data_IF_099208411266
#
_entry.id   IF_099208411266
#
_cell.length_a   1.000
_cell.length_b   1.000
_cell.length_c   1.000
_cell.angle_alpha   90.00
_cell.angle_beta   90.00
_cell.angle_gamma   90.00
#
_symmetry.space_group_name_H-M   'P 1'
#
loop_
_entity.id
_entity.type
_entity.pdbx_description
1 polymer ?
#
# COMPACT_ATOMS: atom_id res chain seq x y z
N UNK A 1 -6.59 64.04 4.03
CA UNK A 1 -6.00 63.40 4.50
C UNK A 1 -6.07 61.79 4.89
N UNK A 2 -5.04 61.49 4.42
CA UNK A 2 -4.63 59.90 4.83
C UNK A 2 -5.32 58.78 5.64
N UNK A 3 -5.72 57.54 5.51
CA UNK A 3 -5.36 56.32 5.85
C UNK A 3 -6.22 55.65 6.10
N UNK A 4 -5.92 54.60 4.91
CA UNK A 4 -6.25 52.96 4.42
C UNK A 4 -5.18 52.64 3.69
N UNK A 5 -4.00 52.39 3.79
CA UNK A 5 -3.45 50.63 3.40
C UNK A 5 -2.41 50.42 4.12
N UNK A 6 -2.91 49.25 4.96
CA UNK A 6 -2.07 47.91 5.20
C UNK A 6 -2.42 47.27 6.16
N UNK A 7 -3.32 46.20 5.16
CA UNK A 7 -3.85 44.55 6.42
C UNK A 7 -3.85 44.05 5.11
N UNK A 8 -3.08 43.85 4.20
CA UNK A 8 -2.84 42.64 2.83
C UNK A 8 -1.71 42.07 3.36
N UNK A 9 -0.58 42.08 4.47
CA UNK A 9 0.51 41.98 4.33
C UNK A 9 0.65 40.53 5.72
N UNK A 10 -0.67 40.39 6.68
CA UNK A 10 -0.49 39.93 7.67
C UNK A 10 -1.11 38.16 7.76
N UNK A 11 -2.00 38.32 6.87
CA UNK A 11 -2.40 36.84 6.61
C UNK A 11 -1.42 36.02 5.70
N UNK A 12 -0.42 36.20 5.19
CA UNK A 12 0.14 35.33 4.29
C UNK A 12 1.02 34.74 5.03
N UNK A 13 1.35 35.18 6.46
CA UNK A 13 2.42 34.44 7.39
C UNK A 13 1.60 33.26 8.09
N UNK A 14 0.59 33.39 8.32
CA UNK A 14 0.21 32.13 9.36
C UNK A 14 -0.06 31.02 8.40
N UNK A 15 -0.31 30.76 6.89
CA UNK A 15 -0.75 29.35 6.56
C UNK A 15 0.75 28.80 5.81
N UNK A 16 1.89 29.60 6.65
CA UNK A 16 3.14 28.40 6.22
C UNK A 16 3.65 28.40 7.24
N UNK A 17 3.11 28.95 8.96
CA UNK A 17 3.60 28.14 10.05
C UNK A 17 2.34 26.85 10.04
N UNK A 18 1.04 26.48 10.29
CA UNK A 18 0.41 25.81 10.22
C UNK A 18 0.92 24.37 9.31
N UNK A 19 1.90 24.58 8.13
CA UNK A 19 1.92 23.20 7.53
C UNK A 19 3.17 22.46 7.78
N UNK A 20 4.44 23.43 8.46
CA UNK A 20 5.42 22.71 9.30
C UNK A 20 4.83 21.99 10.19
N UNK A 21 4.43 22.80 11.45
CA UNK A 21 3.97 21.97 12.54
C UNK A 21 2.75 20.77 12.35
N UNK A 22 2.17 20.64 11.22
CA UNK A 22 1.11 19.65 10.80
C UNK A 22 2.02 18.45 10.60
N UNK A 23 3.40 18.47 9.91
CA UNK A 23 4.36 17.68 9.42
C UNK A 23 5.26 16.98 10.57
N UNK A 24 5.88 18.03 11.57
CA UNK A 24 6.37 18.07 12.70
C UNK A 24 5.37 16.84 13.55
N UNK A 25 4.24 16.95 13.76
CA UNK A 25 3.25 16.30 14.46
C UNK A 25 3.33 15.33 14.51
N UNK A 26 3.10 14.91 13.02
CA UNK A 26 2.94 13.26 12.00
C UNK A 26 3.87 12.73 12.32
N UNK A 27 5.18 13.33 12.42
CA UNK A 27 6.27 12.90 12.38
C UNK A 27 6.99 12.82 13.63
N UNK A 28 6.85 13.56 14.88
CA UNK A 28 6.65 12.93 16.07
C UNK A 28 5.72 12.09 16.24
N UNK A 29 4.51 11.78 16.35
CA UNK A 29 3.90 10.66 16.54
C UNK A 29 4.29 9.16 15.88
N UNK A 30 4.72 9.38 14.22
CA UNK A 30 5.43 8.33 13.73
C UNK A 30 6.86 7.59 14.70
N UNK A 31 7.41 8.26 15.03
CA UNK A 31 8.46 8.72 16.20
C UNK A 31 8.18 8.00 17.41
N UNK A 32 6.70 7.75 18.22
CA UNK A 32 6.52 7.75 18.98
C UNK A 32 5.98 6.72 19.28
N UNK A 33 6.53 5.63 18.68
CA UNK A 33 5.45 4.08 18.67
C UNK A 33 5.88 3.03 19.01
N UNK A 34 6.65 3.05 20.44
CA UNK A 34 7.30 2.51 20.79
C UNK A 34 6.39 1.99 21.92
N UNK A 35 5.11 2.64 22.11
CA UNK A 35 4.40 1.80 23.60
C UNK A 35 2.80 2.10 23.61
N UNK A 36 2.21 1.85 22.62
CA UNK A 36 0.62 1.59 22.39
C UNK A 36 0.38 0.86 21.30
N UNK A 37 -0.33 -0.03 20.97
CA UNK A 37 -1.11 -0.62 20.42
C UNK A 37 -2.10 0.31 19.43
N UNK A 38 -2.79 1.16 20.03
CA UNK A 38 -3.66 2.08 18.95
C UNK A 38 -2.71 3.37 18.12
N UNK A 39 -1.50 3.39 18.92
CA UNK A 39 -0.57 4.19 17.81
C UNK A 39 0.28 3.38 17.06
N UNK A 40 0.68 2.29 17.00
CA UNK A 40 0.93 1.33 15.99
C UNK A 40 0.13 1.27 15.06
N UNK A 41 -1.57 1.01 15.15
CA UNK A 41 -2.25 0.61 14.25
C UNK A 41 -2.17 1.92 13.14
N UNK A 42 -2.36 3.22 13.80
CA UNK A 42 -2.47 4.55 13.22
C UNK A 42 -0.88 4.72 12.08
N UNK A 43 0.13 4.09 12.58
CA UNK A 43 1.71 4.46 12.09
C UNK A 43 1.04 3.41 11.58
N UNK A 44 0.72 2.37 11.12
CA UNK A 44 0.68 1.14 9.87
C UNK A 44 -0.10 1.32 9.24
N UNK A 45 -1.63 2.38 9.23
CA UNK A 45 -2.80 2.72 8.34
C UNK A 45 -1.56 3.92 7.52
N UNK A 46 -1.23 4.91 7.96
CA UNK A 46 -0.69 6.03 7.40
C UNK A 46 0.59 5.61 5.99
N UNK A 47 1.28 4.46 6.91
CA UNK A 47 2.45 3.75 6.18
C UNK A 47 1.65 3.81 4.47
N UNK A 48 0.57 2.76 4.85
CA UNK A 48 -0.19 2.06 3.93
C UNK A 48 -0.75 3.05 2.79
N UNK A 49 -1.08 4.49 3.47
CA UNK A 49 -1.36 5.64 2.42
C UNK A 49 -0.65 5.77 0.97
N UNK A 50 0.50 5.53 0.64
CA UNK A 50 1.17 5.46 -0.20
C UNK A 50 2.21 4.50 -0.70
N UNK A 51 1.95 4.48 -2.28
CA UNK A 51 3.13 3.64 -2.58
C UNK A 51 4.33 4.03 -3.86
N UNK A 52 4.93 4.13 -4.26
CA UNK A 52 5.97 4.28 -4.55
C UNK A 52 7.01 3.23 -5.23
N UNK A 53 6.97 2.97 -6.97
CA UNK A 53 7.71 2.26 -7.02
C UNK A 53 8.25 2.29 -8.60
N UNK A 54 9.49 1.94 -9.15
CA UNK A 54 10.31 2.03 -9.83
C UNK A 54 11.32 1.05 -10.49
N UNK A 55 10.92 0.94 -11.64
CA UNK A 55 11.64 -0.40 -12.27
C UNK A 55 12.29 -0.32 -13.65
N UNK A 56 13.61 -1.15 -13.74
CA UNK A 56 14.23 -0.60 -15.22
C UNK A 56 14.18 -2.14 -15.97
N UNK A 57 14.10 -2.33 -16.93
CA UNK A 57 14.26 -3.36 -18.07
C UNK A 57 15.16 -3.24 -19.22
N UNK A 58 15.56 -4.06 -19.85
CA UNK A 58 16.90 -4.43 -21.38
C UNK A 58 16.27 -5.23 -22.00
N UNK A 59 16.45 -5.23 -23.06
CA UNK A 59 15.65 -6.39 -23.71
C UNK A 59 17.05 -7.80 -24.18
N UNK A 60 16.08 -8.75 -24.29
CA UNK A 60 17.11 -10.20 -23.97
C UNK A 60 17.06 -10.78 -25.36
N UNK A 61 17.94 -11.31 -26.37
CA UNK A 61 17.59 -12.03 -27.54
C UNK A 61 16.91 -13.10 -27.70
N UNK A 62 15.29 -13.59 -26.87
CA UNK A 62 14.83 -14.41 -26.74
C UNK A 62 13.66 -13.58 -27.27
N UNK A 63 13.19 -12.00 -26.82
CA UNK A 63 12.13 -11.28 -27.14
C UNK A 63 12.26 -10.68 -28.29
N UNK A 64 11.53 -11.22 -29.33
CA UNK A 64 10.29 -10.78 -30.16
C UNK A 64 9.16 -9.92 -29.68
N UNK A 65 8.48 -9.46 -30.76
CA UNK A 65 7.80 -8.16 -30.85
C UNK A 65 6.83 -7.63 -29.27
N UNK A 66 7.77 -6.83 -28.69
CA UNK A 66 6.49 -5.97 -27.19
C UNK A 66 6.47 -6.84 -26.54
N UNK A 67 7.13 -6.43 -24.90
CA UNK A 67 7.54 -5.01 -24.41
C UNK A 67 8.38 -5.20 -23.43
N UNK A 68 9.79 -4.57 -23.63
CA UNK A 68 10.32 -4.27 -22.56
C UNK A 68 10.01 -3.09 -21.90
N UNK A 69 9.06 -2.82 -21.17
CA UNK A 69 7.86 -1.95 -21.18
C UNK A 69 7.08 -0.79 -21.66
N UNK A 70 5.94 -0.93 -22.42
CA UNK A 70 5.28 0.28 -22.45
C UNK A 70 3.48 0.07 -22.27
N UNK A 71 3.52 1.54 -20.98
CA UNK A 71 1.41 1.89 -21.41
C UNK A 71 1.17 2.75 -20.06
N UNK A 72 0.48 3.36 -20.26
CA UNK A 72 -0.09 4.46 -19.49
C UNK A 72 -1.47 3.70 -19.09
N UNK A 73 -1.03 3.28 -17.49
CA UNK A 73 -2.32 3.08 -17.12
C UNK A 73 -2.62 4.20 -15.43
N UNK A 74 -3.69 4.94 -16.11
CA UNK A 74 -4.28 5.20 -14.85
C UNK A 74 -5.14 4.77 -13.65
N UNK A 75 -5.36 4.64 -12.60
CA UNK A 75 -6.51 4.17 -12.12
C UNK A 75 -6.86 5.16 -10.71
N UNK A 76 -8.46 5.13 -11.07
CA UNK A 76 -8.88 5.63 -10.00
C UNK A 76 -9.55 4.73 -8.51
N UNK A 77 -9.98 3.66 -8.87
CA UNK A 77 -10.42 2.66 -8.44
C UNK A 77 -9.90 1.01 -9.57
N UNK A 78 -10.40 -0.01 -8.77
CA UNK A 78 -10.31 -1.54 -9.17
C UNK A 78 -11.65 -1.37 -10.53
N UNK A 79 -12.42 -0.80 -10.44
CA UNK A 79 -14.08 -0.60 -11.29
C UNK A 79 -13.56 0.75 -12.35
N UNK A 80 -12.63 2.07 -11.89
CA UNK A 80 -12.33 3.05 -12.60
C UNK A 80 -11.22 3.24 -12.92
N UNK A 81 -10.46 2.35 -14.17
CA UNK A 81 -9.24 2.58 -14.57
C UNK A 81 -9.30 3.11 -16.35
N UNK A 82 -8.21 3.77 -16.27
CA UNK A 82 -7.80 4.04 -18.35
C UNK A 82 -6.54 3.19 -18.40
N UNK A 83 -6.16 2.31 -18.92
CA UNK A 83 -5.47 1.15 -18.55
C UNK A 83 -4.36 1.48 -20.17
N UNK A 84 -4.13 0.02 -20.31
CA UNK A 84 -2.58 -0.30 -20.63
C UNK A 84 -1.41 0.08 -19.68
N UNK A 85 -0.94 -1.42 -19.17
CA UNK A 85 0.41 -0.93 -18.68
C UNK A 85 1.63 -1.87 -19.00
N UNK A 86 2.76 -2.17 -19.94
CA UNK A 86 3.52 -3.48 -19.67
C UNK A 86 4.83 -3.15 -18.98
N UNK A 87 5.68 -3.99 -18.00
CA UNK A 87 6.92 -3.84 -18.17
C UNK A 87 7.56 -5.63 -17.56
N UNK A 88 8.44 -5.65 -17.29
CA UNK A 88 9.22 -6.67 -16.80
C UNK A 88 11.24 -6.87 -17.03
N UNK A 89 11.38 -6.45 -15.97
CA UNK A 89 13.14 -6.32 -15.27
C UNK A 89 13.14 -6.24 -13.69
N UNK A 90 14.07 -5.50 -13.21
CA UNK A 90 14.06 -5.04 -12.37
C UNK A 90 13.22 -3.60 -11.38
N UNK A 91 12.50 -4.22 -9.99
CA UNK A 91 12.48 -3.13 -9.53
C UNK A 91 11.99 -2.87 -7.92
N UNK A 92 12.67 -1.64 -7.46
CA UNK A 92 12.41 -1.19 -6.53
C UNK A 92 11.28 -0.35 -5.81
N UNK A 93 10.37 -1.02 -5.30
CA UNK A 93 9.31 -0.47 -4.31
C UNK A 93 9.21 -0.34 -3.48
N UNK A 94 8.44 0.81 -2.65
CA UNK A 94 8.26 0.92 -1.77
C UNK A 94 6.73 1.42 -1.15
N UNK A 95 5.66 0.36 -0.65
CA UNK A 95 4.14 0.88 -0.28
C UNK A 95 4.09 0.56 1.22
N UNK A 96 5.00 1.42 1.92
CA UNK A 96 4.78 1.95 3.10
C UNK A 96 5.25 0.70 4.28
N UNK A 97 4.22 -0.25 4.21
CA UNK A 97 4.61 -1.50 4.78
C UNK A 97 6.23 -2.47 4.69
N UNK A 98 6.29 -2.59 3.11
CA UNK A 98 7.62 -3.23 2.71
C UNK A 98 8.53 -2.46 1.78
N UNK A 99 9.55 -2.55 2.04
CA UNK A 99 10.59 -2.33 0.61
C UNK A 99 10.62 -4.00 -0.07
N UNK A 100 10.47 -3.56 -1.45
CA UNK A 100 10.82 -5.14 -2.40
C UNK A 100 12.04 -3.91 -3.29
N UNK A 101 12.77 -5.03 -3.45
CA UNK A 101 13.80 -5.04 -4.16
C UNK A 101 14.19 -6.05 -5.41
N UNK A 102 13.59 -6.37 -6.64
CA UNK A 102 13.93 -7.63 -7.27
C UNK A 102 13.68 -7.91 -8.37
N UNK A 103 13.62 -8.92 -8.91
CA UNK A 103 12.81 -9.31 -10.60
C UNK A 103 11.62 -9.08 -10.16
N UNK A 104 10.62 -7.91 -11.28
CA UNK A 104 9.04 -8.16 -11.38
C UNK A 104 8.75 -7.85 -12.66
N UNK A 105 8.00 -8.65 -13.14
CA UNK A 105 7.25 -8.36 -14.37
C UNK A 105 5.60 -8.77 -14.24
N UNK A 106 4.86 -7.17 -14.95
CA UNK A 106 3.80 -6.87 -14.76
C UNK A 106 3.27 -6.26 -15.82
N UNK A 107 1.89 -6.63 -16.05
CA UNK A 107 1.32 -5.66 -17.50
C UNK A 107 -0.21 -5.82 -17.21
N UNK A 108 -0.69 -4.93 -16.56
CA UNK A 108 -2.74 -4.74 -16.74
C UNK A 108 -3.36 -3.53 -17.33
N UNK A 109 -4.12 -4.51 -17.78
CA UNK A 109 -4.76 -3.20 -18.95
C UNK A 109 -6.08 -3.49 -18.63
N UNK A 110 -6.67 -2.41 -18.25
CA UNK A 110 -8.12 -2.02 -18.67
C UNK A 110 -9.31 -0.58 -18.83
N UNK A 111 -10.31 -0.95 -19.03
CA UNK A 111 -10.71 0.26 -19.10
C UNK A 111 -12.66 -0.29 -19.49
N UNK A 112 -13.15 -0.85 -18.14
CA UNK A 112 -14.37 -1.10 -18.43
C UNK A 112 -14.22 -2.98 -18.06
N UNK A 113 -15.18 -3.37 -18.86
CA UNK A 113 -15.47 -5.15 -18.23
C UNK A 113 -14.69 -5.97 -18.93
N UNK A 114 -13.62 -6.07 -19.57
CA UNK A 114 -12.31 -6.84 -20.26
C UNK A 114 -10.98 -6.18 -19.35
N UNK A 115 -10.59 -6.84 -18.33
CA UNK A 115 -9.57 -6.17 -17.22
C UNK A 115 -8.66 -7.37 -17.41
N UNK A 116 -7.01 -6.87 -17.62
CA UNK A 116 -6.20 -7.87 -18.50
C UNK A 116 -4.94 -7.52 -17.20
N UNK A 117 -4.02 -8.40 -17.03
CA UNK A 117 -3.72 -8.88 -15.76
C UNK A 117 -2.49 -9.17 -15.93
N UNK A 118 -0.91 -8.86 -15.04
CA UNK A 118 -0.21 -9.30 -14.90
C UNK A 118 0.74 -8.76 -13.73
N UNK A 119 0.77 -9.70 -12.52
CA UNK A 119 1.79 -9.13 -11.87
C UNK A 119 2.32 -10.58 -10.79
N UNK A 120 3.85 -10.15 -10.79
CA UNK A 120 4.17 -11.36 -10.18
C UNK A 120 5.75 -10.62 -9.70
N UNK A 121 5.50 -10.21 -8.36
CA UNK A 121 6.36 -9.67 -7.23
C UNK A 121 6.57 -10.54 -5.93
N UNK A 122 7.65 -11.26 -5.52
CA UNK A 122 8.11 -12.22 -4.99
C UNK A 122 8.75 -12.23 -3.44
N UNK A 123 8.31 -11.55 -2.43
CA UNK A 123 8.68 -11.23 -1.29
C UNK A 123 9.38 -11.95 -0.58
N UNK A 124 9.90 -13.21 -1.28
CA UNK A 124 11.05 -14.04 -0.28
C UNK A 124 11.79 -13.47 -0.45
N UNK A 125 12.65 -12.37 -0.85
CA UNK A 125 13.69 -12.00 -1.01
C UNK A 125 13.57 -10.16 -0.50
N UNK A 126 12.18 -9.74 0.08
CA UNK A 126 12.00 -8.73 -0.06
C UNK A 126 12.65 -8.09 1.80
N UNK A 127 12.34 -6.75 2.17
CA UNK A 127 12.24 -6.89 4.19
C UNK A 127 10.49 -6.22 3.76
N UNK A 128 9.88 -7.19 4.26
CA UNK A 128 8.52 -7.01 4.59
C UNK A 128 8.23 -6.72 5.84
N UNK A 129 7.35 -6.48 6.45
CA UNK A 129 6.93 -5.91 7.53
C UNK A 129 5.80 -7.02 8.32
N UNK A 130 5.43 -6.88 9.39
CA UNK A 130 4.70 -7.97 9.61
C UNK A 130 3.05 -8.19 8.72
N UNK A 131 2.52 -6.97 8.27
CA UNK A 131 1.40 -7.29 7.88
C UNK A 131 1.06 -7.46 6.47
N UNK A 132 2.75 -7.62 5.66
CA UNK A 132 2.99 -8.46 4.50
C UNK A 132 2.99 -10.09 5.16
N UNK A 133 3.94 -10.27 6.03
CA UNK A 133 4.09 -11.64 5.86
C UNK A 133 3.22 -12.74 5.88
N UNK A 134 3.34 -13.91 5.57
CA UNK A 134 2.46 -15.02 5.26
C UNK A 134 2.29 -15.35 6.72
N UNK A 135 1.36 -15.75 6.86
CA UNK A 135 1.13 -17.09 8.28
C UNK A 135 1.35 -16.34 9.48
N UNK A 136 1.34 -15.37 9.55
CA UNK A 136 1.10 -14.25 11.03
C UNK A 136 -0.28 -14.36 11.19
N UNK A 137 -0.46 -14.02 12.37
CA UNK A 137 -1.90 -13.98 13.43
C UNK A 137 -2.55 -13.29 12.19
N UNK A 138 -2.54 -12.13 11.99
CA UNK A 138 -3.07 -11.01 11.29
C UNK A 138 -3.09 -11.50 9.78
N UNK A 139 -2.58 -12.06 9.38
CA UNK A 139 -2.64 -12.14 7.73
C UNK A 139 -3.99 -13.78 7.84
N UNK A 140 -3.28 -14.35 8.96
CA UNK A 140 -4.89 -15.63 8.66
C UNK A 140 -6.11 -14.88 8.93
N UNK A 141 -6.42 -13.57 9.81
CA UNK A 141 -7.41 -13.24 10.20
C UNK A 141 -8.16 -12.87 9.12
N UNK A 142 -7.25 -11.75 8.24
CA UNK A 142 -7.79 -11.44 6.82
C UNK A 142 -8.12 -12.49 6.27
N UNK A 143 -7.58 -13.47 6.05
CA UNK A 143 -8.14 -14.59 4.90
C UNK A 143 -9.27 -15.44 5.36
N UNK A 144 -9.77 -15.53 6.82
CA UNK A 144 -11.09 -15.80 8.15
C UNK A 144 -12.22 -15.72 6.95
N UNK A 145 -13.44 -16.62 6.58
CA UNK A 145 -14.15 -16.25 6.43
C UNK A 145 -15.42 -15.73 6.73
N UNK A 146 -15.13 -15.05 8.17
CA UNK A 146 -16.05 -14.11 8.61
C UNK A 146 -15.57 -12.35 8.04
N UNK A 147 -14.53 -12.22 7.32
CA UNK A 147 -13.65 -11.45 6.92
C UNK A 147 -13.79 -11.18 5.35
N UNK A 148 -14.31 -12.32 4.65
CA UNK A 148 -14.27 -12.59 3.52
C UNK A 148 -15.36 -11.66 2.72
N UNK A 149 -15.04 -11.27 1.23
CA UNK A 149 -16.34 -10.85 0.60
C UNK A 149 -16.32 -11.40 -1.17
N UNK A 150 -17.02 -11.94 -1.18
CA UNK A 150 -17.05 -13.06 -2.65
C UNK A 150 -15.91 -13.29 -3.43
N UNK A 151 -15.36 -14.03 -1.89
CA UNK A 151 -14.47 -15.05 -1.90
C UNK A 151 -12.85 -14.54 -2.02
N UNK A 152 -13.37 -12.97 -2.00
CA UNK A 152 -11.83 -11.93 -1.98
C UNK A 152 -11.57 -12.26 -0.33
N UNK A 153 -9.91 -11.92 0.07
CA UNK A 153 -10.21 -11.59 1.71
C UNK A 153 -10.40 -10.72 1.86
N UNK A 154 -10.05 -10.23 3.25
CA UNK A 154 -9.80 -8.78 2.84
C UNK A 154 -8.89 -7.80 2.88
N UNK A 155 -7.80 -8.30 3.39
CA UNK A 155 -5.93 -7.77 3.12
C UNK A 155 -5.75 -9.00 2.43
N UNK A 156 -4.66 -9.22 1.34
CA UNK A 156 -3.87 -9.97 0.81
C UNK A 156 -2.78 -9.35 -0.11
N UNK A 157 -1.90 -8.55 0.73
CA UNK A 157 -0.73 -8.27 0.14
C UNK A 157 0.33 -9.46 -0.74
N UNK A 158 0.27 -10.31 -0.68
CA UNK A 158 1.63 -10.96 -1.48
C UNK A 158 1.08 -11.48 -2.16
N UNK A 159 1.49 -11.47 -3.63
CA UNK A 159 1.69 -11.62 -4.74
C UNK A 159 2.08 -12.87 -5.70
N UNK A 160 1.50 -13.86 -5.40
CA UNK A 160 2.18 -15.11 -5.85
C UNK A 160 2.16 -15.38 -7.13
N UNK A 161 1.23 -14.98 -7.54
CA UNK A 161 0.76 -15.00 -9.36
C UNK A 161 -0.92 -14.85 -9.73
N UNK A 162 -0.90 -14.01 -11.43
CA UNK A 162 -2.05 -13.78 -11.70
C UNK A 162 -2.04 -13.97 -12.91
N UNK A 163 -3.09 -15.26 -13.55
CA UNK A 163 -3.01 -14.92 -14.95
C UNK A 163 -4.81 -14.74 -15.29
N UNK A 164 -5.03 -13.90 -16.47
CA UNK A 164 -6.52 -13.81 -16.90
C UNK A 164 -6.71 -15.64 -16.90
N UNK A 165 -7.92 -15.90 -16.59
CA UNK A 165 -9.00 -16.66 -16.66
C UNK A 165 -9.02 -17.52 -15.01
N UNK A 166 -9.94 -17.87 -14.22
CA UNK A 166 -10.18 -18.08 -13.34
C UNK A 166 -11.58 -17.88 -13.52
N UNK A 167 -12.78 -18.97 -13.12
CA UNK A 167 -14.17 -18.85 -13.19
C UNK A 167 -14.66 -17.90 -12.17
N UNK A 168 -14.61 -16.84 -12.23
CA UNK A 168 -14.66 -15.64 -11.06
C UNK A 168 -15.07 -14.60 -11.35
N UNK A 169 -15.29 -13.35 -10.96
CA UNK A 169 -14.78 -11.85 -11.41
C UNK A 169 -13.62 -11.53 -11.29
N UNK A 170 -13.13 -10.52 -11.48
CA UNK A 170 -11.39 -10.49 -11.45
C UNK A 170 -10.81 -9.19 -10.35
N UNK A 171 -12.47 -9.11 -9.52
CA UNK A 171 -11.87 -8.11 -8.40
C UNK A 171 -11.51 -8.29 -7.66
N UNK A 172 -10.66 -7.18 -7.07
CA UNK A 172 -10.98 -7.72 -5.06
C UNK A 172 -9.24 -8.71 -4.96
N UNK A 173 -8.14 -8.47 -5.66
CA UNK A 173 -7.60 -9.22 -6.34
C UNK A 173 -6.18 -8.74 -4.86
N UNK A 174 -6.49 -7.77 -4.41
CA UNK A 174 -5.27 -7.29 -2.71
C UNK A 174 -6.48 -7.21 -1.72
N UNK A 175 -7.98 -7.75 -2.05
CA UNK A 175 -8.85 -7.88 -1.01
C UNK A 175 -9.76 -7.42 -1.22
N UNK A 176 -10.75 -7.62 -0.71
CA UNK A 176 -11.90 -6.29 -1.09
C UNK A 176 -11.81 -4.91 0.09
N UNK A 177 -11.19 -4.29 0.74
CA UNK A 177 -10.68 -3.57 1.58
C UNK A 177 -10.11 -2.63 1.25
N UNK A 178 -9.22 -3.25 0.01
CA UNK A 178 -7.96 -2.08 -0.76
C UNK A 178 -8.87 -1.86 -1.99
N UNK A 179 -9.36 -0.41 -1.77
CA UNK A 179 -9.99 0.31 -3.05
C UNK A 179 -8.96 0.50 -4.25
N UNK A 180 -8.22 -0.22 -4.14
CA UNK A 180 -6.78 0.03 -4.99
C UNK A 180 -6.87 1.20 -5.91
N UNK A 181 -6.08 2.11 -4.84
CA UNK A 181 -5.04 3.12 -5.47
C UNK A 181 -5.31 4.07 -6.72
N UNK A 182 -5.99 5.09 -6.24
CA UNK A 182 -5.76 6.10 -7.12
C UNK A 182 -4.42 6.29 -7.30
N UNK A 183 -4.16 6.06 -8.37
CA UNK A 183 -2.81 6.67 -9.27
C UNK A 183 -2.55 6.53 -10.46
N UNK A 184 -1.30 6.29 -10.64
CA UNK A 184 -0.57 6.22 -12.46
C UNK A 184 0.76 5.26 -12.22
N UNK A 185 0.27 4.30 -13.17
CA UNK A 185 1.64 3.96 -13.59
C UNK A 185 2.07 4.47 -15.29
N UNK A 186 3.41 4.57 -15.13
CA UNK A 186 3.90 5.08 -16.70
C UNK A 186 4.56 4.34 -17.34
N UNK A 187 4.92 3.10 -18.10
CA UNK A 187 5.87 2.66 -18.80
C UNK A 187 6.76 3.73 -19.59
N UNK A 188 7.94 3.91 -19.79
CA UNK A 188 8.30 4.15 -20.80
C UNK A 188 9.67 3.20 -21.99
N UNK A 189 10.11 3.07 -22.93
CA UNK A 189 10.82 2.23 -23.78
C UNK A 189 11.48 3.00 -25.03
N UNK A 190 12.69 2.67 -25.04
CA UNK A 190 13.55 3.17 -25.94
C UNK A 190 13.96 1.73 -27.31
N UNK A 191 12.96 1.73 -27.70
CA UNK A 191 13.34 0.52 -28.35
C UNK A 191 14.69 0.87 -29.53
N UNK A 192 15.40 1.73 -29.80
CA UNK A 192 16.17 1.82 -30.97
C UNK A 192 17.47 1.90 -30.72
N UNK A 193 17.69 2.78 -29.80
CA UNK A 193 19.06 3.23 -29.38
C UNK A 193 19.61 2.73 -28.14
N UNK A 194 19.08 2.33 -27.29
CA UNK A 194 19.24 1.65 -25.47
C UNK A 194 18.28 -0.05 -25.20
N UNK A 195 17.45 0.34 -26.16
CA UNK A 195 16.77 -0.88 -25.89
C UNK A 195 16.56 -0.93 -24.09
N UNK A 196 16.11 -0.07 -23.80
CA UNK A 196 15.77 0.16 -21.84
C UNK A 196 14.65 0.72 -22.00
N UNK A 197 14.02 -0.06 -20.85
CA UNK A 197 12.68 0.43 -20.80
C UNK A 197 12.53 0.94 -18.88
N UNK A 198 11.79 1.91 -19.05
CA UNK A 198 11.52 2.42 -17.22
C UNK A 198 10.11 2.31 -17.48
N UNK A 199 10.18 1.55 -15.90
CA UNK A 199 8.35 1.70 -15.18
C UNK A 199 8.21 2.87 -14.08
N UNK A 200 7.30 3.46 -13.87
CA UNK A 200 7.12 4.87 -12.53
C UNK A 200 5.70 4.01 -12.45
N UNK A 201 6.16 4.14 -10.78
CA UNK A 201 4.24 3.71 -10.02
C UNK A 201 4.14 5.25 -8.64
N UNK A 202 2.95 5.74 -8.95
CA UNK A 202 2.46 6.41 -8.20
C UNK A 202 1.20 6.04 -7.36
N UNK A 203 0.73 5.46 -6.20
CA UNK A 203 -0.70 5.19 -5.98
C UNK A 203 -0.45 5.83 -4.17
N UNK A 204 -1.35 5.72 -4.44
CA UNK A 204 -2.40 6.12 -3.10
C UNK A 204 -3.95 5.72 -2.62
N UNK A 205 -3.82 4.93 -1.58
CA UNK A 205 -5.28 4.53 -1.33
C UNK A 205 -5.72 4.53 -0.24
N UNK A 206 -6.83 4.79 -0.77
CA UNK A 206 -8.00 6.56 -0.53
C UNK A 206 -9.30 5.47 0.67
N UNK A 207 -8.84 4.14 0.77
CA UNK A 207 -9.33 3.32 1.75
C UNK A 207 -8.69 3.66 3.74
N UNK A 208 -7.51 3.23 3.08
CA UNK A 208 -6.34 3.68 4.28
C UNK A 208 -6.33 5.35 4.69
N UNK A 209 -6.26 5.97 3.95
CA UNK A 209 -6.69 7.42 4.31
C UNK A 209 -7.86 7.72 4.73
N UNK A 210 -8.96 6.84 4.47
CA UNK A 210 -10.59 6.91 5.22
C UNK A 210 -10.11 6.19 6.99
N UNK A 211 -9.07 5.34 6.85
CA UNK A 211 -9.00 4.54 8.13
C UNK A 211 -8.36 5.31 8.73
N UNK A 212 -7.01 5.89 7.97
CA UNK A 212 -6.20 6.71 9.36
C UNK A 212 -7.45 7.84 10.01
N UNK A 213 -7.93 8.28 8.82
CA UNK A 213 -8.41 9.73 9.80
C UNK A 213 -9.43 9.41 10.45
N UNK A 214 -10.41 8.16 10.25
CA UNK A 214 -11.49 7.84 11.52
C UNK A 214 -11.03 7.05 12.28
N UNK A 215 -9.94 6.37 12.17
CA UNK A 215 -9.61 5.65 13.75
C UNK A 215 -8.63 6.45 14.29
N UNK A 216 -8.13 8.25 14.30
CA UNK A 216 -7.97 8.86 15.31
C UNK A 216 -9.39 9.06 16.04
N UNK A 217 -10.63 8.92 15.85
CA UNK A 217 -12.09 8.89 16.26
C UNK A 217 -11.69 7.81 16.57
N UNK A 218 -11.56 6.89 16.93
CA UNK A 218 -11.89 5.41 17.39
C UNK A 218 -12.43 4.39 16.34
N UNK A 219 -12.85 4.89 15.27
CA UNK A 219 -13.79 4.40 14.06
C UNK A 219 -12.48 3.68 12.64
N UNK A 220 -12.58 2.20 13.25
CA UNK A 220 -11.80 1.32 12.32
C UNK A 220 -13.02 0.91 11.24
N UNK A 221 -12.99 0.86 9.65
CA UNK A 221 -13.86 0.54 9.12
C UNK A 221 -13.45 -0.66 8.60
N UNK A 222 -12.12 -0.76 8.11
CA UNK A 222 -11.47 -1.98 7.71
C UNK A 222 -11.65 -3.12 8.67
N UNK A 223 -11.67 -2.97 10.05
CA UNK A 223 -11.46 -3.73 11.00
C UNK A 223 -9.98 -4.18 11.27
N UNK A 224 -9.32 -3.80 10.31
CA UNK A 224 -7.75 -4.24 10.80
C UNK A 224 -6.67 -4.26 11.52
N UNK A 225 -7.31 -3.44 12.68
CA UNK A 225 -6.41 -2.80 13.77
C UNK A 225 -6.22 -4.33 14.66
N UNK A 226 -4.63 -4.24 15.06
CA UNK A 226 -4.50 -5.59 15.29
C UNK A 226 -5.12 -5.51 16.61
N UNK A 227 -5.16 -6.91 16.88
CA UNK A 227 -5.94 -7.28 18.16
C UNK A 227 -4.36 -7.24 19.54
N UNK A 228 -4.87 -7.66 20.30
CA UNK A 228 -3.33 -8.28 21.48
C UNK A 228 -2.64 -8.78 21.01
N UNK A 229 -2.80 -10.35 20.98
CA UNK A 229 -2.00 -11.40 20.25
C UNK A 229 -1.26 -11.22 19.13
N UNK A 230 -2.09 -10.36 18.46
CA UNK A 230 -1.34 -9.81 16.90
C UNK A 230 -0.28 -8.64 17.15
N UNK A 231 -0.72 -7.68 18.53
CA UNK A 231 0.36 -6.63 18.39
C UNK A 231 2.04 -7.18 19.27
N UNK A 232 1.23 -8.25 19.80
CA UNK A 232 2.38 -9.54 20.98
C UNK A 232 3.34 -9.72 19.54
N UNK A 233 2.60 -10.60 18.94
CA UNK A 233 3.42 -11.21 17.68
C UNK A 233 4.27 -10.35 17.37
N UNK A 234 3.72 -9.30 16.31
CA UNK A 234 4.09 -8.39 16.11
C UNK A 234 5.99 -7.53 16.56
N UNK A 235 5.51 -7.27 17.88
CA UNK A 235 6.73 -6.37 18.83
C UNK A 235 7.46 -7.18 19.20
N UNK A 236 7.16 -8.87 19.12
CA UNK A 236 7.67 -9.47 19.57
C UNK A 236 7.81 -10.02 21.18
N UNK A 237 6.72 -8.93 21.80
CA UNK A 237 6.82 -8.47 23.25
C UNK A 237 6.07 -10.02 23.54
N UNK A 238 6.26 -10.93 24.04
CA UNK A 238 5.42 -12.05 24.94
C UNK A 238 4.27 -11.23 25.83
N UNK A 239 2.99 -11.43 26.01
CA UNK A 239 2.40 -11.47 26.81
C UNK A 239 3.35 -11.51 28.23
N UNK A 240 3.58 -10.41 28.83
CA UNK A 240 4.92 -10.63 29.71
C UNK A 240 3.75 -11.08 30.95
N UNK A 241 4.13 -12.25 31.19
CA UNK A 241 3.27 -12.88 32.42
C UNK A 241 2.89 -12.23 33.37
N UNK A 242 1.12 -12.31 32.86
CA UNK A 242 0.35 -11.68 33.99
C UNK A 242 0.13 -12.71 34.89
N UNK A 243 0.87 -12.47 36.18
CA UNK A 243 1.50 -13.14 36.91
C UNK A 243 0.36 -14.29 37.00
N UNK A 244 -0.17 -15.24 36.95
CA UNK A 244 -1.50 -16.16 37.93
C UNK A 244 -1.41 -16.08 39.53
N UNK A 245 -1.60 -14.73 40.12
CA UNK A 245 -1.78 -14.52 40.85
C UNK A 245 -3.32 -15.07 41.20
N UNK A 246 -2.84 -16.54 41.66
CA UNK A 246 -3.60 -18.13 42.33
C UNK A 246 -3.86 -16.61 43.39
N UNK A 247 -5.18 -16.49 44.10
CA UNK A 247 -5.72 -16.06 45.26
C UNK A 247 -5.30 -17.42 46.33
N UNK A 248 -4.15 -17.03 47.16
CA UNK A 248 -3.55 -18.26 48.33
C UNK A 248 -4.88 -18.65 49.03
N UNK A 249 -5.50 -19.78 48.51
CA UNK A 249 -6.41 -20.37 49.18
C UNK A 249 -5.73 -20.73 50.85
N UNK A 250 -5.94 -19.85 51.85
CA UNK A 250 -5.99 -20.45 53.07
C UNK A 250 -6.44 -21.64 53.68
#
# INVERSE_FOLDING_TARGET
MRFVSNQKGRWGRMAAGGKGVAVMAIGALCLSVGGCRYGANRCADFRDIIQVGGGITAQNPETGNVPPSLGLLVNVTEYLNLGAVGFGGYTAEWDGRGLFCGPETRTRMGLGWYQVFKVDQDYARGCENYFKKADTLWSKRMNENRMRWCDAPAKSPNYDFYSVVRKGWPLHYRGWQYWENTGVEVGVCDPFLTHLGLNLRLGLDVSEVSDFLLGWFTIDFNQDDLNVEEYEEMTGMAAGSGGDVRPASD
#
